data_IF_745573795718
#
_entry.id   IF_745573795718
#
_cell.length_a   1.000
_cell.length_b   1.000
_cell.length_c   1.000
_cell.angle_alpha   90.00
_cell.angle_beta   90.00
_cell.angle_gamma   90.00
#
_symmetry.space_group_name_H-M   'P 1'
#
loop_
_entity.id
_entity.type
_entity.pdbx_description
1 polymer ?
#
# COMPACT_ATOMS: atom_id res chain seq x y z
N UNK A 1 51.18 56.58 -24.20
CA UNK A 1 50.10 57.27 -24.47
C UNK A 1 48.65 56.78 -25.04
N UNK A 2 47.69 56.24 -24.32
CA UNK A 2 47.32 55.87 -23.28
C UNK A 2 46.08 54.87 -23.07
N UNK A 3 46.23 53.85 -21.94
CA UNK A 3 44.81 52.79 -21.91
C UNK A 3 44.03 53.83 -21.81
N UNK A 4 42.89 53.45 -22.06
CA UNK A 4 41.31 53.31 -20.68
C UNK A 4 40.33 52.10 -21.41
N UNK A 5 39.96 51.62 -19.87
CA UNK A 5 39.21 50.19 -20.14
C UNK A 5 38.00 50.49 -19.35
N UNK A 6 36.70 49.94 -20.00
CA UNK A 6 35.65 49.54 -19.26
C UNK A 6 34.66 51.26 -19.28
N UNK A 7 33.12 50.48 -18.64
CA UNK A 7 32.62 49.77 -18.24
C UNK A 7 31.51 49.11 -18.78
N UNK A 8 30.98 47.86 -18.34
CA UNK A 8 30.10 47.04 -17.45
C UNK A 8 28.63 47.45 -18.44
N UNK A 9 27.82 46.17 -18.35
CA UNK A 9 26.83 45.73 -18.40
C UNK A 9 25.89 45.77 -17.15
N UNK A 10 25.07 46.78 -17.05
CA UNK A 10 23.67 46.52 -16.06
C UNK A 10 23.62 45.41 -16.17
N UNK A 11 22.79 44.55 -15.81
CA UNK A 11 21.84 43.60 -15.38
C UNK A 11 20.27 44.97 -15.15
N UNK A 12 19.78 44.84 -15.97
CA UNK A 12 18.78 44.72 -15.65
C UNK A 12 17.11 44.18 -15.76
N UNK A 13 17.88 42.98 -14.94
CA UNK A 13 16.80 42.20 -14.13
C UNK A 13 15.89 42.56 -13.16
N UNK A 14 14.85 42.90 -13.72
CA UNK A 14 14.33 43.90 -13.25
C UNK A 14 12.28 44.18 -13.14
N UNK A 15 12.30 44.32 -14.40
CA UNK A 15 10.69 44.59 -14.78
C UNK A 15 10.73 43.28 -15.75
N UNK A 16 9.51 42.54 -14.71
CA UNK A 16 8.55 41.57 -15.42
C UNK A 16 7.24 42.39 -16.05
N UNK A 17 7.67 42.56 -17.39
CA UNK A 17 6.21 43.30 -17.99
C UNK A 17 5.58 42.54 -18.31
N UNK A 18 4.74 42.92 -17.15
CA UNK A 18 2.95 42.02 -17.31
C UNK A 18 2.33 41.92 -18.80
N UNK A 19 2.99 43.07 -19.61
CA UNK A 19 1.92 42.71 -20.91
C UNK A 19 2.53 41.77 -21.94
N UNK A 20 3.68 41.35 -21.42
CA UNK A 20 4.40 40.47 -22.51
C UNK A 20 4.31 39.13 -21.61
N UNK A 21 4.42 38.86 -20.16
CA UNK A 21 3.92 37.88 -19.39
C UNK A 21 2.00 37.44 -19.93
N UNK A 22 1.58 38.41 -20.08
CA UNK A 22 0.02 38.43 -20.49
C UNK A 22 -0.29 38.08 -22.00
N UNK A 23 0.38 39.04 -23.03
CA UNK A 23 0.76 38.45 -24.56
C UNK A 23 1.30 36.96 -24.57
N UNK A 24 2.43 35.89 -23.64
CA UNK A 24 2.55 34.81 -23.59
C UNK A 24 1.35 34.19 -23.49
N UNK A 25 1.02 34.17 -22.30
CA UNK A 25 -0.63 33.41 -21.51
C UNK A 25 -1.41 33.03 -22.65
N UNK A 26 -2.00 34.82 -23.19
CA UNK A 26 -2.77 34.85 -24.25
C UNK A 26 -2.60 33.68 -25.52
N UNK A 27 -1.06 33.49 -26.23
CA UNK A 27 -0.66 32.49 -26.84
C UNK A 27 -0.55 31.22 -26.73
N UNK A 28 -0.40 31.08 -25.12
CA UNK A 28 -0.58 29.77 -24.49
C UNK A 28 -1.87 28.95 -24.51
N UNK A 29 -2.92 30.18 -23.65
CA UNK A 29 -4.53 29.58 -24.54
C UNK A 29 -5.23 29.48 -25.26
N UNK A 30 -4.65 30.38 -26.95
CA UNK A 30 -5.37 30.21 -27.94
C UNK A 30 -4.48 28.98 -28.64
N UNK A 31 -3.10 28.44 -28.18
CA UNK A 31 -2.61 26.99 -28.22
C UNK A 31 -3.76 26.10 -27.92
N UNK A 32 -4.04 25.72 -26.45
CA UNK A 32 -4.90 24.92 -26.07
C UNK A 32 -6.13 24.66 -26.70
N UNK A 33 -6.39 26.11 -26.96
CA UNK A 33 -7.90 26.56 -27.43
C UNK A 33 -8.40 25.78 -28.97
N UNK A 34 -7.05 25.80 -29.78
CA UNK A 34 -6.96 24.97 -30.74
C UNK A 34 -6.69 23.63 -30.97
N UNK A 35 -5.80 23.13 -29.80
CA UNK A 35 -5.43 21.33 -29.46
C UNK A 35 -7.28 21.30 -29.35
N UNK A 36 -8.24 21.65 -28.33
CA UNK A 36 -9.20 21.37 -28.02
C UNK A 36 -10.59 21.15 -29.19
N UNK A 37 -10.00 22.14 -29.93
CA UNK A 37 -11.03 22.40 -31.21
C UNK A 37 -10.77 21.07 -32.66
N UNK A 38 -9.35 20.88 -32.88
CA UNK A 38 -9.19 20.01 -33.39
C UNK A 38 -9.72 18.18 -32.82
N UNK A 39 -9.49 18.16 -31.52
CA UNK A 39 -9.81 16.89 -30.44
C UNK A 39 -11.35 16.84 -30.89
N UNK A 40 -12.24 18.27 -30.54
CA UNK A 40 -13.46 18.23 -30.86
C UNK A 40 -13.98 17.72 -32.71
N UNK A 41 -13.52 17.95 -33.23
CA UNK A 41 -13.47 18.16 -34.71
C UNK A 41 -13.09 16.40 -34.82
N UNK A 42 -12.56 15.83 -34.46
CA UNK A 42 -12.38 14.53 -34.43
C UNK A 42 -13.14 13.68 -33.94
N UNK A 43 -12.99 13.85 -32.59
CA UNK A 43 -14.33 12.80 -32.12
C UNK A 43 -15.78 12.91 -32.95
N UNK A 44 -16.14 13.77 -33.48
CA UNK A 44 -17.05 14.11 -34.18
C UNK A 44 -17.41 13.68 -36.06
N UNK A 45 -15.94 13.96 -36.58
CA UNK A 45 -15.58 13.32 -37.71
C UNK A 45 -15.27 11.71 -37.22
N UNK A 46 -14.51 10.84 -36.57
CA UNK A 46 -14.34 10.01 -36.14
C UNK A 46 -15.63 8.75 -35.10
N UNK A 47 -16.69 9.35 -35.12
CA UNK A 47 -17.77 9.37 -34.20
C UNK A 47 -18.46 7.69 -33.91
N UNK A 48 -18.55 7.58 -35.64
CA UNK A 48 -18.77 6.20 -35.24
C UNK A 48 -17.82 5.14 -35.48
N UNK A 49 -16.08 5.19 -35.59
CA UNK A 49 -15.01 4.33 -35.05
C UNK A 49 -14.78 4.63 -33.60
N UNK A 50 -15.04 5.59 -33.28
CA UNK A 50 -14.97 5.86 -31.26
C UNK A 50 -16.55 5.27 -30.89
N UNK A 51 -17.22 5.40 -31.35
CA UNK A 51 -18.81 4.28 -30.47
C UNK A 51 -18.22 2.96 -30.58
N UNK A 52 -17.58 1.91 -31.94
CA UNK A 52 -17.14 1.05 -31.70
C UNK A 52 -16.33 0.59 -31.17
N UNK A 53 -15.29 1.54 -31.15
CA UNK A 53 -14.34 1.29 -29.78
C UNK A 53 -14.91 1.72 -28.30
N UNK A 54 -15.75 2.22 -27.74
CA UNK A 54 -16.74 2.08 -26.68
C UNK A 54 -17.56 0.84 -26.40
N UNK A 55 -17.90 0.31 -27.80
CA UNK A 55 -18.36 -1.07 -27.30
C UNK A 55 -17.43 -2.12 -26.91
N UNK A 56 -16.29 -1.81 -27.58
CA UNK A 56 -15.46 -3.28 -27.79
C UNK A 56 -14.70 -3.03 -26.34
N UNK A 57 -14.79 -1.99 -25.61
CA UNK A 57 -14.16 -1.26 -24.36
C UNK A 57 -15.40 -2.16 -23.40
N UNK A 58 -16.32 -1.89 -23.74
CA UNK A 58 -17.40 -2.40 -22.63
C UNK A 58 -17.76 -4.25 -23.07
N UNK A 59 -17.22 -4.74 -24.04
CA UNK A 59 -17.52 -6.10 -24.02
C UNK A 59 -15.62 -6.47 -23.50
N UNK A 60 -15.17 -6.21 -23.56
CA UNK A 60 -14.03 -6.69 -22.95
C UNK A 60 -14.09 -6.67 -21.35
N UNK A 61 -14.32 -5.24 -21.41
CA UNK A 61 -14.60 -4.91 -19.64
C UNK A 61 -15.28 -5.95 -18.90
N UNK A 62 -16.58 -6.13 -19.47
CA UNK A 62 -17.22 -7.02 -18.81
C UNK A 62 -17.02 -8.72 -19.43
N UNK A 63 -16.18 -9.45 -20.14
CA UNK A 63 -15.22 -10.93 -20.19
C UNK A 63 -14.59 -10.68 -18.90
N UNK A 64 -13.36 -9.31 -18.91
CA UNK A 64 -12.84 -9.64 -17.60
C UNK A 64 -13.67 -9.51 -16.56
N UNK A 65 -14.79 -8.91 -16.40
CA UNK A 65 -15.14 -9.15 -14.78
C UNK A 65 -15.96 -10.37 -15.02
N UNK A 66 -15.97 -11.20 -16.27
CA UNK A 66 -16.57 -12.83 -15.92
C UNK A 66 -15.54 -13.53 -15.51
N UNK A 67 -14.21 -13.28 -16.07
CA UNK A 67 -12.80 -13.93 -15.48
C UNK A 67 -12.09 -13.44 -14.20
N UNK A 68 -12.50 -12.45 -13.90
CA UNK A 68 -12.15 -11.99 -12.53
C UNK A 68 -12.65 -12.45 -11.55
N UNK A 69 -12.88 -13.66 -10.49
CA UNK A 69 -13.24 -13.99 -9.52
C UNK A 69 -13.06 -13.04 -8.64
N UNK A 70 -14.25 -13.18 -7.87
CA UNK A 70 -14.24 -12.01 -6.28
C UNK A 70 -13.87 -13.36 -5.75
N UNK A 71 -12.44 -12.29 -5.31
CA UNK A 71 -11.79 -12.79 -4.05
C UNK A 71 -12.63 -12.68 -2.84
N UNK A 72 -12.94 -13.49 -1.82
CA UNK A 72 -13.62 -13.09 -0.79
C UNK A 72 -12.64 -13.29 0.47
N UNK A 73 -12.65 -12.30 1.30
CA UNK A 73 -11.60 -11.80 2.54
C UNK A 73 -12.12 -12.28 3.69
N UNK A 74 -11.77 -12.83 4.37
CA UNK A 74 -11.91 -13.17 5.87
C UNK A 74 -10.72 -13.30 6.62
N UNK A 75 -10.79 -11.95 7.41
CA UNK A 75 -9.55 -11.52 8.63
C UNK A 75 -10.28 -12.13 10.18
N UNK A 76 -9.15 -12.45 10.84
CA UNK A 76 -9.13 -13.16 12.15
C UNK A 76 -8.11 -12.10 12.90
N UNK A 77 -8.06 -11.74 14.17
CA UNK A 77 -7.31 -11.28 14.75
C UNK A 77 -7.41 -12.11 16.06
N UNK A 78 -5.67 -12.37 15.98
CA UNK A 78 -4.94 -13.13 17.27
C UNK A 78 -4.07 -12.22 18.05
N UNK A 79 -3.89 -12.58 18.96
CA UNK A 79 -2.90 -12.02 19.63
C UNK A 79 -2.09 -13.10 20.63
N UNK A 80 -1.04 -13.50 20.13
CA UNK A 80 -0.06 -14.98 20.60
C UNK A 80 0.46 -14.83 22.20
N UNK A 81 -0.03 -15.82 22.73
CA UNK A 81 0.67 -15.96 24.31
C UNK A 81 2.10 -16.01 24.29
N UNK A 82 2.72 -15.29 25.68
CA UNK A 82 4.35 -14.98 25.06
C UNK A 82 4.97 -16.09 24.87
N UNK A 83 6.09 -15.44 23.44
CA UNK A 83 7.14 -16.19 22.71
C UNK A 83 6.85 -17.11 21.87
N UNK A 84 4.91 -17.29 21.76
CA UNK A 84 4.24 -18.11 20.79
C UNK A 84 4.25 -17.10 19.49
N UNK A 85 4.77 -16.21 19.14
CA UNK A 85 4.23 -15.86 18.06
C UNK A 85 5.19 -16.35 16.72
N UNK A 86 6.52 -16.78 16.71
CA UNK A 86 7.23 -17.37 15.85
C UNK A 86 6.42 -18.72 15.46
N UNK A 87 6.07 -19.55 16.44
CA UNK A 87 5.22 -20.64 16.65
C UNK A 87 3.97 -20.20 15.78
N UNK A 88 3.08 -19.51 15.87
CA UNK A 88 2.25 -18.91 14.99
C UNK A 88 2.56 -18.91 13.31
N UNK A 89 3.58 -17.87 13.41
CA UNK A 89 3.86 -17.57 12.16
C UNK A 89 4.01 -19.08 11.00
N UNK A 90 4.95 -20.08 11.72
CA UNK A 90 5.41 -21.34 11.20
C UNK A 90 4.25 -22.39 11.06
N UNK A 91 3.32 -21.98 12.23
CA UNK A 91 1.79 -22.98 11.67
C UNK A 91 1.23 -22.34 10.36
N UNK A 92 0.99 -21.07 9.66
CA UNK A 92 0.87 -20.42 9.37
C UNK A 92 1.07 -20.78 7.93
N UNK A 93 2.51 -20.72 8.04
CA UNK A 93 3.03 -20.85 6.54
C UNK A 93 3.31 -22.37 6.68
N UNK A 94 3.39 -23.86 7.17
CA UNK A 94 3.24 -25.27 6.76
C UNK A 94 1.67 -25.11 6.45
N UNK A 95 0.62 -24.31 7.04
CA UNK A 95 -1.03 -24.72 6.50
C UNK A 95 -0.75 -23.86 4.91
N UNK A 96 -0.36 -22.58 4.55
CA UNK A 96 -0.04 -21.97 3.80
C UNK A 96 0.50 -23.46 2.42
N UNK A 97 2.11 -23.89 2.74
CA UNK A 97 2.98 -24.47 1.90
C UNK A 97 1.60 -25.86 1.52
N UNK A 98 1.22 -26.73 2.91
CA UNK A 98 0.32 -27.71 2.42
C UNK A 98 -1.08 -27.41 1.09
N UNK A 99 -1.18 -26.34 1.56
CA UNK A 99 -2.37 -25.77 0.37
C UNK A 99 -1.87 -25.84 -1.13
N UNK A 100 -0.57 -25.27 -0.83
CA UNK A 100 -0.26 -24.95 -2.30
C UNK A 100 0.07 -26.49 -3.00
N UNK A 101 0.55 -27.09 -2.55
CA UNK A 101 1.08 -28.67 -2.34
C UNK A 101 -0.03 -29.48 -2.64
N UNK A 102 -1.08 -28.96 -2.29
CA UNK A 102 -2.46 -29.91 -2.43
C UNK A 102 -2.46 -31.20 -1.76
N UNK A 103 -1.62 -31.13 -0.44
CA UNK A 103 -1.27 -32.23 0.52
C UNK A 103 -2.71 -32.98 1.00
N UNK A 104 -3.15 -33.85 -0.14
CA UNK A 104 -4.12 -34.61 0.24
C UNK A 104 -4.13 -35.74 1.77
N UNK A 105 -3.02 -35.96 1.97
CA UNK A 105 -2.46 -36.72 3.29
C UNK A 105 -3.38 -35.56 4.68
N UNK A 106 -2.59 -35.14 5.00
CA UNK A 106 -2.67 -34.05 5.74
C UNK A 106 -3.82 -32.99 5.71
N UNK A 107 -4.66 -32.75 4.81
CA UNK A 107 -6.09 -32.86 5.16
C UNK A 107 -7.08 -33.65 5.09
N UNK A 108 -7.29 -34.72 4.20
CA UNK A 108 -7.97 -35.90 4.75
C UNK A 108 -7.93 -36.08 6.07
N UNK A 109 -6.89 -35.96 6.72
CA UNK A 109 -6.93 -36.39 8.20
C UNK A 109 -7.79 -34.99 9.06
N UNK A 110 -7.74 -33.93 8.53
CA UNK A 110 -8.66 -32.90 9.09
C UNK A 110 -10.12 -33.75 8.87
N UNK A 111 -10.34 -34.06 7.36
CA UNK A 111 -11.80 -34.07 6.93
C UNK A 111 -12.18 -33.10 6.20
N UNK A 112 -10.76 -32.36 5.14
CA UNK A 112 -11.33 -31.20 4.75
C UNK A 112 -10.81 -32.02 3.11
N UNK A 113 -11.47 -31.43 2.25
CA UNK A 113 -11.59 -32.05 0.70
C UNK A 113 -10.46 -30.84 0.15
N UNK A 114 -9.56 -31.09 0.11
CA UNK A 114 -8.80 -30.41 -0.83
C UNK A 114 -8.85 -29.68 -2.45
N UNK A 115 -9.31 -30.96 -3.04
CA UNK A 115 -10.09 -30.13 -4.26
C UNK A 115 -10.49 -29.01 -4.54
N UNK A 116 -11.55 -28.80 -3.43
CA UNK A 116 -12.48 -27.64 -3.03
C UNK A 116 -11.52 -26.36 -3.19
N UNK A 117 -10.12 -26.32 -2.34
CA UNK A 117 -9.41 -24.95 -1.84
C UNK A 117 -8.43 -24.58 -3.14
N UNK A 118 -8.98 -24.88 -4.48
CA UNK A 118 -8.33 -23.70 -5.44
C UNK A 118 -8.70 -22.47 -5.41
N UNK A 119 -7.36 -21.72 -5.24
CA UNK A 119 -7.35 -20.06 -4.65
C UNK A 119 -6.99 -20.13 -3.40
N UNK A 120 -6.96 -20.81 -2.13
CA UNK A 120 -7.50 -20.52 -0.99
C UNK A 120 -5.69 -20.05 -0.60
N UNK A 121 -5.89 -18.93 0.06
CA UNK A 121 -4.97 -18.68 0.57
C UNK A 121 -4.91 -18.20 1.87
N UNK A 122 -3.36 -18.43 2.94
CA UNK A 122 -3.31 -17.90 4.09
C UNK A 122 -2.35 -16.67 4.11
N UNK A 123 -2.57 -15.86 5.30
CA UNK A 123 -1.47 -15.07 5.32
C UNK A 123 -1.37 -14.46 6.70
N UNK A 124 -0.45 -13.93 7.60
CA UNK A 124 -0.38 -13.69 8.47
C UNK A 124 0.38 -12.43 8.63
N UNK A 125 -0.25 -11.05 8.98
CA UNK A 125 0.65 -9.64 9.33
C UNK A 125 0.62 -9.13 10.36
N UNK A 126 1.31 -8.41 11.63
CA UNK A 126 0.91 -7.77 12.25
C UNK A 126 0.10 -6.59 12.14
N UNK A 127 -0.87 -6.03 12.98
CA UNK A 127 -1.50 -4.93 13.10
C UNK A 127 -0.69 -3.76 13.52
N UNK A 128 -0.25 -3.06 12.28
CA UNK A 128 -0.04 -1.52 12.91
C UNK A 128 -0.82 -0.49 13.18
N UNK A 129 -0.85 0.27 14.38
CA UNK A 129 -1.48 1.00 14.68
C UNK A 129 -0.99 2.27 14.65
N UNK A 130 -0.77 3.13 14.44
CA UNK A 130 0.24 4.49 14.17
C UNK A 130 -0.49 4.88 15.45
N UNK A 131 -1.35 5.25 16.14
CA UNK A 131 -1.76 6.02 17.24
C UNK A 131 -1.13 5.43 18.57
N UNK A 132 -1.14 3.89 18.87
CA UNK A 132 -0.59 3.23 19.60
C UNK A 132 0.58 3.57 19.43
N UNK A 133 1.64 3.17 18.76
CA UNK A 133 3.10 3.57 18.14
C UNK A 133 3.59 4.86 18.18
N UNK A 134 2.98 6.04 18.64
CA UNK A 134 3.34 6.97 19.13
C UNK A 134 3.62 7.24 21.11
N UNK A 135 2.10 6.41 21.53
CA UNK A 135 1.98 5.89 23.08
C UNK A 135 3.32 5.27 23.17
N UNK A 136 3.33 3.92 22.35
CA UNK A 136 4.79 2.93 22.54
C UNK A 136 6.36 3.46 22.70
N UNK A 137 6.31 4.80 21.94
CA UNK A 137 7.17 5.18 21.86
C UNK A 137 8.09 6.12 23.07
N UNK A 138 6.94 6.99 23.49
CA UNK A 138 7.11 7.21 24.65
C UNK A 138 7.09 6.41 26.10
N UNK A 139 6.15 5.85 26.22
CA UNK A 139 6.70 4.46 26.89
C UNK A 139 7.81 3.57 27.37
N UNK A 140 8.67 3.42 26.09
CA UNK A 140 9.97 2.65 25.53
C UNK A 140 10.71 3.62 25.97
N UNK A 141 10.41 5.16 25.98
CA UNK A 141 11.68 5.42 26.40
C UNK A 141 11.77 6.05 27.46
N UNK A 142 10.59 5.72 28.36
CA UNK A 142 10.56 5.80 29.99
C UNK A 142 11.03 4.35 30.47
N UNK A 143 10.41 3.24 30.25
CA UNK A 143 11.26 2.10 30.27
C UNK A 143 12.70 2.01 30.14
N UNK A 144 13.56 2.49 29.06
CA UNK A 144 14.77 3.02 29.26
C UNK A 144 15.45 3.37 29.95
N UNK A 145 14.51 4.61 30.18
CA UNK A 145 14.92 5.36 31.52
C UNK A 145 15.63 4.89 33.06
N UNK A 146 14.20 4.10 33.05
CA UNK A 146 14.11 3.18 34.68
C UNK A 146 15.38 2.33 34.52
N UNK A 147 15.33 1.35 33.29
CA UNK A 147 16.41 0.41 33.35
C UNK A 147 17.97 1.33 33.69
N UNK A 148 18.02 2.42 33.30
CA UNK A 148 19.19 3.05 33.27
C UNK A 148 19.23 3.58 34.72
N UNK A 149 18.25 4.16 35.01
CA UNK A 149 18.30 4.41 36.56
C UNK A 149 18.46 3.52 38.25
N UNK A 150 18.22 2.02 37.72
CA UNK A 150 17.73 1.20 38.38
C UNK A 150 18.94 -0.27 37.88
N UNK A 151 20.04 0.20 37.41
CA UNK A 151 20.89 -0.70 36.79
C UNK A 151 21.19 -1.56 37.35
N UNK A 152 21.25 -1.16 39.13
CA UNK A 152 22.29 -2.36 40.16
C UNK A 152 21.28 -2.70 40.88
N UNK A 153 20.19 -2.80 40.41
CA UNK A 153 18.70 -3.29 41.28
C UNK A 153 18.18 -4.39 40.07
N UNK A 154 19.03 -6.19 40.50
CA UNK A 154 17.86 -6.98 39.78
C UNK A 154 16.54 -6.85 39.52
N UNK A 155 16.03 -6.75 41.59
CA UNK A 155 14.73 -7.11 41.50
C UNK A 155 13.54 -6.41 40.55
N UNK A 156 14.16 -4.91 40.38
CA UNK A 156 13.32 -4.00 39.56
C UNK A 156 13.61 -4.14 38.22
N UNK A 157 15.18 -4.59 37.49
CA UNK A 157 15.28 -4.91 36.21
C UNK A 157 14.15 -6.01 35.87
N UNK A 158 14.21 -7.49 36.85
CA UNK A 158 12.98 -8.30 36.30
C UNK A 158 11.33 -7.62 36.44
N UNK A 159 11.24 -7.31 37.48
CA UNK A 159 9.91 -6.64 36.77
C UNK A 159 9.68 -5.68 35.68
N UNK A 160 10.48 -4.91 35.47
CA UNK A 160 9.96 -4.14 34.46
C UNK A 160 10.64 -5.05 33.34
N UNK A 161 11.10 -5.82 32.92
CA UNK A 161 11.51 -6.62 31.69
C UNK A 161 9.59 -7.62 31.40
N UNK A 162 9.96 -8.13 32.90
CA UNK A 162 8.33 -8.72 32.69
C UNK A 162 7.13 -8.01 32.21
N UNK A 163 6.92 -6.68 32.62
CA UNK A 163 6.02 -5.80 32.15
C UNK A 163 5.63 -5.51 30.73
N UNK A 164 7.44 -4.77 30.47
CA UNK A 164 7.70 -4.87 28.64
C UNK A 164 7.47 -6.14 28.13
N UNK A 165 7.68 -6.87 28.52
CA UNK A 165 7.28 -8.13 27.51
C UNK A 165 5.57 -8.46 27.19
N UNK A 166 5.24 -8.23 28.42
CA UNK A 166 3.10 -8.59 28.40
C UNK A 166 2.66 -6.88 27.63
N UNK A 167 3.47 -6.00 27.31
CA UNK A 167 2.82 -4.91 26.53
C UNK A 167 3.28 -5.10 25.79
N UNK A 168 4.46 -5.95 25.22
CA UNK A 168 4.58 -5.66 23.45
C UNK A 168 4.31 -6.86 22.84
N UNK A 169 3.41 -7.78 23.37
CA UNK A 169 2.58 -8.58 22.48
C UNK A 169 1.46 -7.57 21.74
N UNK A 170 2.24 -7.87 20.38
CA UNK A 170 1.57 -7.57 19.07
C UNK A 170 0.44 -8.30 18.82
N UNK A 171 -0.72 -7.17 18.12
CA UNK A 171 -1.67 -8.43 17.92
C UNK A 171 -1.35 -8.63 16.39
N UNK A 172 -2.17 -9.68 15.90
CA UNK A 172 -1.97 -9.95 14.37
C UNK A 172 -3.21 -10.47 13.90
N UNK A 173 -2.90 -10.28 12.44
CA UNK A 173 -4.10 -10.30 11.48
C UNK A 173 -3.89 -11.70 10.60
N UNK A 174 -4.52 -12.79 10.69
CA UNK A 174 -4.94 -13.65 9.89
C UNK A 174 -5.69 -13.39 8.88
N UNK A 175 -5.26 -13.39 7.24
CA UNK A 175 -5.70 -13.03 6.14
C UNK A 175 -6.36 -14.46 5.80
N UNK A 176 -7.76 -14.74 5.21
CA UNK A 176 -7.91 -16.03 4.52
C UNK A 176 -8.45 -15.54 3.11
N UNK A 177 -7.97 -16.10 2.36
CA UNK A 177 -7.97 -15.01 0.62
C UNK A 177 -9.03 -16.65 -0.10
N UNK A 178 -10.07 -16.65 -0.55
CA UNK A 178 -10.62 -17.50 -1.14
C UNK A 178 -11.40 -16.96 -2.37
N UNK A 179 -11.61 -17.68 -3.43
CA UNK A 179 -12.25 -17.75 -4.46
C UNK A 179 -14.51 -18.18 -3.81
N UNK A 180 -15.04 -16.87 -4.11
CA UNK A 180 -16.40 -17.21 -4.16
C UNK A 180 -17.02 -18.85 -4.57
N UNK A 181 -17.50 -20.31 -3.15
CA UNK A 181 -18.47 -20.51 -3.89
C UNK A 181 -19.32 -21.28 -4.78
N UNK A 182 -20.16 -19.59 -4.66
CA UNK A 182 -21.06 -19.61 -5.64
C UNK A 182 -20.95 -18.66 -6.90
N UNK A 183 -19.85 -18.58 -7.28
CA UNK A 183 -19.54 -18.33 -8.58
C UNK A 183 -18.77 -19.14 -9.40
N UNK A 184 -18.46 -20.42 -8.76
CA UNK A 184 -17.65 -21.79 -9.70
C UNK A 184 -16.08 -21.69 -9.25
#
# INVERSE_FOLDING_TARGET
MANDVQPTTPANSGEIDLGKLLQLFRKGCNRIFRGILHIFRYLKKNAYTLGALIVVGVVIGFLLNLIVDKKLKTEVIVKPNFESKDYLYDVVEEIQANILTKDTLFFSALGIDVNGMRGFEISIEPIENIERDQEKVKEDNKYLEILQNYKDNDFVLEVIRSEILKKTVLTHRITFSHKNPLKG
#
